data_IF_226607977063
#
_entry.id   IF_226607977063
#
_cell.length_a   1.000
_cell.length_b   1.000
_cell.length_c   1.000
_cell.angle_alpha   90.00
_cell.angle_beta   90.00
_cell.angle_gamma   90.00
#
_symmetry.space_group_name_H-M   'P 1'
#
loop_
_entity.id
_entity.type
_entity.pdbx_description
1 polymer ?
#
# COMPACT_ATOMS: atom_id res chain seq x y z
N UNK A 1 -4.39 18.62 -25.33
CA UNK A 1 -3.17 19.60 -24.62
C UNK A 1 -3.96 20.65 -23.37
N UNK A 2 -3.45 20.75 -22.42
CA UNK A 2 -4.06 21.90 -21.20
C UNK A 2 -3.11 23.02 -21.35
N UNK A 3 -3.66 24.20 -21.41
CA UNK A 3 -3.03 25.35 -21.08
C UNK A 3 -3.18 25.78 -19.95
N UNK A 4 -2.28 26.25 -18.92
CA UNK A 4 -2.55 26.91 -17.37
C UNK A 4 -2.28 28.52 -17.89
N UNK A 5 -2.77 29.59 -17.39
CA UNK A 5 -1.70 30.51 -16.88
C UNK A 5 -2.35 31.54 -16.18
N UNK A 6 -1.11 31.94 -15.11
CA UNK A 6 -1.42 32.94 -14.27
C UNK A 6 -0.85 34.12 -14.21
N UNK A 7 -1.98 34.90 -14.28
CA UNK A 7 -1.55 36.69 -14.47
C UNK A 7 -1.79 37.21 -13.19
N UNK A 8 -0.48 37.90 -13.30
CA UNK A 8 -0.25 38.46 -12.01
C UNK A 8 -0.21 37.54 -10.49
N UNK A 9 0.89 36.88 -10.52
CA UNK A 9 1.25 36.37 -9.41
C UNK A 9 1.72 37.29 -8.23
N UNK A 10 0.76 36.94 -7.06
CA UNK A 10 1.33 38.05 -5.91
C UNK A 10 2.46 37.69 -5.41
N UNK A 11 2.66 38.85 -5.25
CA UNK A 11 4.33 38.99 -4.52
C UNK A 11 4.93 38.18 -3.18
N UNK A 12 6.42 38.02 -3.33
CA UNK A 12 7.51 37.65 -2.90
C UNK A 12 7.60 35.66 -3.76
N UNK A 13 7.26 35.36 -4.71
CA UNK A 13 7.73 34.36 -5.18
C UNK A 13 8.78 34.11 -6.75
N UNK A 14 9.49 33.79 -6.86
CA UNK A 14 10.44 33.96 -8.43
C UNK A 14 9.59 33.31 -9.27
N UNK A 15 9.39 34.45 -10.90
CA UNK A 15 8.62 33.79 -11.96
C UNK A 15 8.48 33.08 -12.66
N UNK A 16 9.14 31.88 -11.84
CA UNK A 16 9.32 30.56 -12.91
C UNK A 16 8.03 29.71 -12.91
N UNK A 17 7.86 29.46 -13.79
CA UNK A 17 6.10 29.03 -14.49
C UNK A 17 6.15 27.28 -13.46
N UNK A 18 7.70 27.06 -13.36
CA UNK A 18 7.40 25.41 -12.50
C UNK A 18 7.45 25.37 -11.24
N UNK A 19 7.40 26.56 -10.43
CA UNK A 19 7.05 26.86 -9.29
C UNK A 19 6.07 27.59 -9.07
N UNK A 20 5.06 27.99 -9.89
CA UNK A 20 3.43 28.83 -9.54
C UNK A 20 2.66 28.04 -10.67
N UNK A 21 2.96 27.58 -11.66
CA UNK A 21 2.02 27.14 -12.64
C UNK A 21 1.96 25.39 -12.36
N UNK A 22 2.77 25.38 -12.11
CA UNK A 22 3.44 23.67 -12.46
C UNK A 22 2.43 23.10 -10.93
N UNK A 23 2.60 23.27 -10.08
CA UNK A 23 1.45 22.64 -8.85
C UNK A 23 -0.08 22.48 -9.58
N UNK A 24 -0.25 23.72 -9.92
CA UNK A 24 -1.20 24.14 -10.12
C UNK A 24 -1.81 23.23 -11.45
N UNK A 25 -1.14 22.74 -12.39
CA UNK A 25 -1.30 22.16 -13.73
C UNK A 25 -1.53 20.52 -12.97
N UNK A 26 -0.67 20.24 -11.87
CA UNK A 26 -0.77 18.61 -11.78
C UNK A 26 -1.71 18.77 -10.81
N UNK A 27 -2.08 19.38 -10.16
CA UNK A 27 -3.57 19.24 -9.51
C UNK A 27 -4.70 19.09 -10.29
N UNK A 28 -5.26 19.91 -11.49
CA UNK A 28 -5.97 19.83 -11.93
C UNK A 28 -6.32 18.97 -13.28
N UNK A 29 -4.69 18.80 -13.47
CA UNK A 29 -4.87 16.94 -14.54
C UNK A 29 -4.32 15.87 -13.42
N UNK A 30 -4.49 15.87 -12.08
CA UNK A 30 -4.60 14.78 -11.21
C UNK A 30 -6.20 14.33 -11.22
N UNK A 31 -7.12 15.32 -11.19
CA UNK A 31 -8.44 15.60 -10.87
C UNK A 31 -9.04 15.30 -12.96
N UNK A 32 -8.51 15.68 -13.83
CA UNK A 32 -8.97 15.49 -15.30
C UNK A 32 -8.90 13.91 -16.16
N UNK A 33 -7.48 14.00 -15.57
CA UNK A 33 -7.02 12.59 -16.23
C UNK A 33 -8.27 10.96 -16.03
N UNK A 34 -8.43 10.57 -14.53
CA UNK A 34 -9.35 9.94 -14.13
C UNK A 34 -10.46 9.79 -14.97
N UNK A 35 -11.07 11.01 -14.90
CA UNK A 35 -12.06 11.53 -15.70
C UNK A 35 -12.24 10.90 -16.94
N UNK A 36 -10.98 11.59 -17.52
CA UNK A 36 -10.89 11.05 -19.54
C UNK A 36 -10.45 9.42 -19.35
N UNK A 37 -10.79 8.68 -17.86
CA UNK A 37 -9.99 7.26 -18.02
C UNK A 37 -8.67 6.84 -18.60
N UNK A 38 -8.35 7.97 -18.38
CA UNK A 38 -6.47 8.14 -18.50
C UNK A 38 -6.28 7.50 -17.25
N UNK A 39 -5.29 6.24 -17.18
CA UNK A 39 -4.80 5.77 -16.04
C UNK A 39 -3.00 6.47 -15.83
N UNK A 40 -2.88 6.92 -14.38
CA UNK A 40 -1.68 7.34 -14.49
C UNK A 40 -0.29 6.44 -14.86
N UNK A 41 0.32 6.88 -15.24
CA UNK A 41 1.90 5.86 -15.41
C UNK A 41 2.68 6.68 -14.09
N UNK A 42 3.12 5.94 -13.29
CA UNK A 42 3.86 5.76 -12.64
C UNK A 42 5.58 5.05 -12.69
N UNK A 43 6.25 6.21 -12.89
CA UNK A 43 7.65 5.66 -12.97
C UNK A 43 8.02 4.35 -12.02
N UNK A 44 9.06 3.76 -12.34
CA UNK A 44 9.60 2.61 -11.14
C UNK A 44 10.32 3.29 -9.92
N UNK A 45 10.36 4.93 -10.05
CA UNK A 45 11.25 5.45 -9.03
C UNK A 45 9.70 5.23 -7.78
N UNK A 46 8.71 6.06 -8.61
CA UNK A 46 7.65 6.61 -7.89
C UNK A 46 6.82 5.32 -7.40
N UNK A 47 7.08 4.02 -8.36
CA UNK A 47 6.56 2.66 -7.50
C UNK A 47 7.19 2.43 -6.44
N UNK A 48 8.56 2.52 -6.64
CA UNK A 48 9.60 2.56 -5.35
C UNK A 48 8.98 3.13 -3.92
N UNK A 49 8.76 4.25 -4.20
CA UNK A 49 8.46 4.91 -3.32
C UNK A 49 7.25 4.79 -2.68
N UNK A 50 6.41 3.73 -3.47
CA UNK A 50 5.29 3.52 -2.62
C UNK A 50 5.17 1.82 -1.85
N UNK A 51 6.67 1.29 -2.29
CA UNK A 51 7.05 0.06 -1.48
C UNK A 51 7.83 0.76 -0.23
N UNK A 52 7.65 -0.94 0.93
CA UNK A 52 8.57 -0.73 1.92
C UNK A 52 9.35 -2.27 1.93
N UNK A 53 10.78 -2.29 2.39
CA UNK A 53 11.67 -3.61 2.49
C UNK A 53 11.39 -4.03 4.27
N UNK A 54 11.01 -5.50 4.17
CA UNK A 54 10.71 -5.93 5.53
C UNK A 54 12.14 -6.10 6.25
N UNK A 55 12.09 -5.63 7.52
CA UNK A 55 13.79 -5.46 7.93
C UNK A 55 13.74 -6.70 8.56
N UNK A 56 15.32 -7.27 7.92
CA UNK A 56 16.00 -8.37 8.38
C UNK A 56 16.37 -8.60 9.68
N UNK A 57 16.48 -9.67 10.71
CA UNK A 57 17.09 -10.02 11.63
C UNK A 57 16.06 -9.56 12.98
N UNK A 58 14.87 -10.10 12.68
CA UNK A 58 13.35 -9.73 13.43
C UNK A 58 13.34 -11.25 14.30
N UNK A 59 13.67 -12.20 13.75
CA UNK A 59 13.45 -13.67 14.03
C UNK A 59 14.62 -13.70 15.86
N UNK A 60 13.91 -13.96 16.37
CA UNK A 60 14.97 -13.83 18.12
C UNK A 60 14.30 -12.34 19.19
N UNK A 61 13.83 -11.87 18.35
CA UNK A 61 13.61 -10.52 18.76
C UNK A 61 12.28 -10.62 19.24
N UNK A 62 12.37 -9.72 20.60
CA UNK A 62 11.01 -9.19 21.27
C UNK A 62 10.34 -8.82 20.37
N UNK A 63 8.91 -9.21 20.43
CA UNK A 63 7.51 -8.76 19.30
C UNK A 63 7.43 -7.25 19.28
N UNK A 64 7.71 -6.59 20.60
CA UNK A 64 6.76 -5.28 20.03
C UNK A 64 8.46 -4.65 20.15
N UNK A 65 9.93 -5.11 20.23
CA UNK A 65 10.84 -4.25 19.65
C UNK A 65 11.03 -4.43 17.94
N UNK A 66 10.53 -5.94 17.74
CA UNK A 66 10.03 -6.42 16.02
C UNK A 66 9.31 -5.08 15.58
N UNK A 67 8.03 -5.03 16.27
CA UNK A 67 6.64 -4.62 15.99
C UNK A 67 7.80 -2.53 15.42
N UNK A 68 8.15 -2.35 16.38
CA UNK A 68 8.98 -0.85 16.30
C UNK A 68 9.60 -0.77 15.43
N UNK A 69 10.51 -1.91 15.00
CA UNK A 69 11.38 -1.65 13.73
C UNK A 69 10.52 -2.26 11.96
N UNK A 70 9.54 -2.73 12.46
CA UNK A 70 8.71 -2.40 11.47
C UNK A 70 8.11 -1.01 11.15
N UNK A 71 7.35 -0.61 12.14
CA UNK A 71 6.95 0.73 12.22
C UNK A 71 7.78 2.41 11.29
N UNK A 72 9.19 2.06 12.08
CA UNK A 72 10.26 2.89 11.68
C UNK A 72 10.30 2.79 9.92
N UNK A 73 10.12 2.13 9.40
CA UNK A 73 10.03 1.19 7.75
C UNK A 73 8.77 1.98 7.06
N UNK A 74 7.96 2.37 7.90
CA UNK A 74 6.46 2.82 7.34
C UNK A 74 5.57 1.41 7.39
N UNK A 75 5.61 0.43 8.24
CA UNK A 75 4.95 -0.70 7.95
C UNK A 75 4.41 -0.96 9.02
N UNK A 76 3.14 -2.22 9.53
CA UNK A 76 2.48 -2.51 10.33
C UNK A 76 2.79 -3.98 11.20
N UNK A 77 3.03 -4.10 11.91
CA UNK A 77 3.11 -5.36 12.73
C UNK A 77 2.38 -5.73 13.26
N UNK A 78 1.40 -7.09 12.96
CA UNK A 78 0.66 -7.67 13.74
C UNK A 78 1.27 -8.80 14.13
N UNK A 79 1.34 -8.87 15.81
CA UNK A 79 1.73 -9.97 16.61
C UNK A 79 0.88 -11.29 16.95
N UNK A 80 1.02 -12.43 16.32
CA UNK A 80 0.75 -13.82 16.69
C UNK A 80 0.95 -14.89 17.44
N UNK A 81 0.51 -15.45 18.69
CA UNK A 81 0.69 -16.11 19.32
C UNK A 81 0.77 -15.33 20.12
N UNK A 82 1.63 -16.06 21.46
CA UNK A 82 1.90 -15.43 23.02
C UNK A 82 3.55 -15.78 23.55
N UNK A 83 4.15 -16.20 22.04
CA UNK A 83 5.42 -16.19 22.97
C UNK A 83 6.68 -15.07 23.12
N UNK A 84 7.24 -15.39 23.74
CA UNK A 84 8.20 -14.51 24.05
C UNK A 84 9.47 -13.56 23.42
N UNK A 85 9.31 -14.36 22.08
CA UNK A 85 9.99 -13.77 20.82
C UNK A 85 9.58 -14.11 19.63
N UNK A 86 9.77 -13.66 18.43
CA UNK A 86 9.72 -13.84 17.00
C UNK A 86 10.17 -15.28 16.39
N UNK A 87 9.07 -16.21 16.36
CA UNK A 87 10.00 -17.36 15.64
C UNK A 87 9.74 -17.83 13.90
N UNK A 88 8.41 -16.80 13.46
CA UNK A 88 8.67 -16.37 11.93
C UNK A 88 8.13 -15.41 11.45
N UNK A 89 8.57 -14.64 10.29
CA UNK A 89 7.72 -13.42 9.96
C UNK A 89 7.73 -13.72 8.47
N UNK A 90 5.89 -12.91 7.91
CA UNK A 90 5.23 -12.92 6.73
C UNK A 90 5.27 -11.95 6.42
N UNK A 91 4.86 -11.48 5.35
CA UNK A 91 5.59 -11.92 3.93
C UNK A 91 7.15 -11.78 4.36
N UNK A 92 8.15 -12.79 3.40
CA UNK A 92 9.66 -12.89 4.48
C UNK A 92 10.08 -11.53 4.35
N UNK A 93 11.72 -11.60 5.42
CA UNK A 93 12.00 -10.78 5.67
C UNK A 93 12.83 -10.41 4.79
N UNK A 94 13.58 -8.88 4.20
CA UNK A 94 13.88 -8.88 3.08
C UNK A 94 13.26 -8.58 1.67
N UNK A 95 11.49 -8.84 1.94
CA UNK A 95 10.56 -8.58 0.54
C UNK A 95 10.23 -7.17 1.10
N UNK A 96 10.11 -6.97 -0.76
CA UNK A 96 9.11 -5.76 -0.54
C UNK A 96 7.56 -5.47 -0.37
N UNK A 97 6.60 -4.81 0.37
CA UNK A 97 5.47 -4.76 -0.15
C UNK A 97 5.14 -3.35 -0.09
N UNK A 98 3.94 -3.11 -0.23
CA UNK A 98 3.35 -1.55 -0.20
C UNK A 98 3.17 -1.31 1.43
N UNK A 99 3.78 0.25 1.10
CA UNK A 99 3.76 0.99 2.67
C UNK A 99 2.53 1.04 3.24
N UNK A 100 2.19 1.09 4.76
CA UNK A 100 1.04 0.68 5.51
C UNK A 100 0.73 -0.68 5.32
N UNK A 101 1.39 -1.51 4.61
CA UNK A 101 1.25 -2.61 4.45
C UNK A 101 1.57 -3.27 5.80
N UNK A 102 0.73 -4.99 6.30
CA UNK A 102 0.71 -5.73 7.50
C UNK A 102 2.09 -6.53 7.44
N UNK A 103 2.93 -6.85 8.36
CA UNK A 103 3.70 -7.59 8.72
C UNK A 103 3.46 -8.73 9.86
N UNK A 104 3.22 -9.98 9.90
CA UNK A 104 2.86 -10.89 10.45
C UNK A 104 4.00 -11.14 11.20
N UNK A 105 4.05 -11.18 12.42
CA UNK A 105 5.25 -11.41 13.16
C UNK A 105 4.40 -12.80 14.08
N UNK A 106 5.13 -13.64 13.96
CA UNK A 106 4.92 -15.57 14.73
C UNK A 106 5.67 -15.15 15.90
N UNK A 107 5.02 -15.53 17.33
CA UNK A 107 5.50 -16.13 18.10
C UNK A 107 5.51 -17.33 18.83
N UNK A 108 4.85 -18.22 17.93
CA UNK A 108 4.44 -19.58 18.16
C UNK A 108 4.97 -20.49 16.79
N UNK A 109 5.16 -21.64 16.89
CA UNK A 109 5.51 -22.23 15.90
C UNK A 109 4.52 -23.38 14.93
N UNK A 110 3.37 -22.95 15.90
CA UNK A 110 1.85 -23.36 15.97
C UNK A 110 0.70 -22.40 15.73
N UNK A 111 1.10 -21.42 15.88
CA UNK A 111 -0.07 -20.49 15.30
C UNK A 111 -0.36 -20.69 13.93
N UNK A 112 -1.61 -20.32 13.92
CA UNK A 112 -2.47 -20.19 12.55
C UNK A 112 -2.18 -19.27 11.47
N UNK A 113 -0.93 -19.64 10.73
CA UNK A 113 -0.43 -19.12 9.42
C UNK A 113 -1.33 -19.16 8.11
N UNK A 114 -2.51 -19.47 7.94
CA UNK A 114 -2.79 -19.37 7.19
C UNK A 114 -4.53 -18.70 7.12
N UNK A 115 -5.13 -18.04 6.27
CA UNK A 115 -6.52 -17.77 5.78
C UNK A 115 -7.29 -17.62 5.22
N UNK A 116 -8.73 -17.74 4.76
CA UNK A 116 -9.19 -17.47 3.56
C UNK A 116 -9.48 -16.22 3.17
N UNK A 117 -9.08 -16.29 1.59
CA UNK A 117 -9.05 -15.00 1.02
C UNK A 117 -10.39 -14.36 0.71
N UNK A 118 -11.22 -13.69 1.23
CA UNK A 118 -12.48 -12.96 0.67
C UNK A 118 -12.18 -12.46 -0.41
N UNK A 119 -14.00 -12.52 -1.40
CA UNK A 119 -14.35 -11.37 -2.28
C UNK A 119 -13.92 -10.33 -2.30
N UNK A 120 -13.05 -9.52 -2.98
CA UNK A 120 -13.53 -7.75 -2.79
C UNK A 120 -13.53 -7.41 -4.36
N UNK A 121 -13.97 -8.03 -5.59
CA UNK A 121 -14.43 -7.51 -6.86
C UNK A 121 -15.51 -6.99 -6.21
N UNK A 122 -16.11 -5.47 -7.17
CA UNK A 122 -17.02 -4.41 -7.23
C UNK A 122 -16.94 -3.65 -6.05
N UNK A 123 -15.97 -3.74 -5.38
CA UNK A 123 -15.84 -2.97 -3.92
C UNK A 123 -15.16 -2.01 -4.34
N UNK A 124 -14.98 -0.61 -3.32
CA UNK A 124 -13.70 0.30 -3.75
C UNK A 124 -12.88 -0.10 -2.98
N UNK A 125 -11.05 0.38 -3.25
CA UNK A 125 -9.85 0.16 -3.10
C UNK A 125 -10.37 0.57 -1.42
N UNK A 126 -10.81 1.40 -0.54
CA UNK A 126 -10.80 1.58 0.55
C UNK A 126 -11.85 0.43 1.30
N UNK A 127 -12.83 -0.04 0.57
CA UNK A 127 -13.40 -1.75 1.12
C UNK A 127 -12.85 -2.63 1.19
N UNK A 128 -11.92 -2.52 -0.08
CA UNK A 128 -10.96 -3.80 -0.17
C UNK A 128 -10.03 -4.09 0.91
N UNK A 129 -9.47 -2.95 1.08
CA UNK A 129 -8.40 -2.85 1.89
C UNK A 129 -8.79 -3.30 3.15
N UNK A 130 -9.81 -2.50 3.67
CA UNK A 130 -10.80 -2.62 5.36
C UNK A 130 -10.86 -4.36 5.14
N UNK A 131 -11.33 -4.96 4.05
CA UNK A 131 -11.45 -6.73 4.35
C UNK A 131 -10.99 -7.31 4.04
N UNK A 132 -9.78 -7.26 3.37
CA UNK A 132 -8.50 -7.56 2.94
C UNK A 132 -7.64 -7.66 4.51
N UNK A 133 -7.63 -6.82 5.16
CA UNK A 133 -6.53 -6.44 6.21
C UNK A 133 -7.44 -7.20 7.36
N UNK A 134 -8.83 -7.00 7.68
CA UNK A 134 -9.34 -7.75 8.54
C UNK A 134 -9.10 -9.16 8.03
N UNK A 135 -9.17 -9.84 6.95
CA UNK A 135 -8.76 -11.01 6.99
C UNK A 135 -7.66 -11.34 7.35
N UNK A 136 -6.63 -10.41 8.19
CA UNK A 136 -4.57 -10.52 7.61
C UNK A 136 -4.23 -10.98 6.64
N UNK A 137 -4.56 -10.13 4.94
CA UNK A 137 -3.99 -9.81 4.12
C UNK A 137 -3.79 -8.54 3.87
N UNK A 138 -2.54 -8.54 2.83
CA UNK A 138 -2.36 -7.15 2.49
C UNK A 138 -2.97 -7.26 1.05
N UNK A 139 -3.18 -5.73 0.84
CA UNK A 139 -3.82 -5.24 -0.66
C UNK A 139 -2.30 -4.79 -1.55
N UNK A 140 -2.05 -4.86 -2.50
CA UNK A 140 -1.83 -3.73 -3.72
C UNK A 140 -2.48 -3.79 -4.95
N UNK A 141 -3.11 -2.28 -5.01
CA UNK A 141 -4.08 -1.45 -5.69
C UNK A 141 -3.32 -1.29 -7.40
N UNK A 142 -3.54 -2.38 -8.08
CA UNK A 142 -3.01 -1.74 -9.64
C UNK A 142 -3.88 -1.21 -10.56
N UNK A 143 -3.07 -0.13 -11.57
CA UNK A 143 -3.53 0.37 -11.90
C UNK A 143 -3.84 1.90 -11.95
N UNK A 144 -4.85 2.50 -12.80
CA UNK A 144 -4.98 4.30 -12.45
C UNK A 144 -5.85 4.28 -11.46
N UNK A 145 -6.67 3.51 -10.60
CA UNK A 145 -7.65 3.61 -9.45
C UNK A 145 -7.13 3.96 -8.36
N UNK A 146 -6.24 3.67 -7.80
CA UNK A 146 -5.40 4.23 -6.45
C UNK A 146 -6.01 5.58 -5.91
N UNK A 147 -6.04 6.09 -6.62
CA UNK A 147 -6.81 7.92 -6.29
C UNK A 147 -8.48 8.27 -6.53
N UNK A 148 -9.25 7.04 -7.20
CA UNK A 148 -10.30 7.38 -7.55
C UNK A 148 -11.70 6.82 -6.27
N UNK A 149 -11.99 7.55 -5.94
CA UNK A 149 -13.45 7.06 -4.73
C UNK A 149 -14.29 6.10 -5.31
N UNK A 150 -14.70 6.46 -6.74
CA UNK A 150 -15.10 5.59 -7.10
C UNK A 150 -15.17 4.44 -7.87
N UNK A 151 -13.70 4.08 -8.21
CA UNK A 151 -13.22 3.33 -8.55
C UNK A 151 -13.61 1.58 -8.40
N UNK A 152 -14.00 0.61 -8.71
CA UNK A 152 -14.12 -0.56 -7.96
C UNK A 152 -13.17 -1.91 -8.35
N UNK A 153 -12.83 -2.47 -7.71
CA UNK A 153 -12.05 -3.13 -8.25
C UNK A 153 -12.71 -4.27 -8.78
N UNK A 154 -12.30 -4.64 -10.25
CA UNK A 154 -12.46 -5.45 -11.38
C UNK A 154 -12.46 -7.16 -11.09
N UNK A 155 -11.23 -7.28 -10.90
CA UNK A 155 -10.18 -8.23 -10.61
C UNK A 155 -9.80 -8.88 -9.15
N UNK A 156 -8.96 -9.55 -8.45
CA UNK A 156 -8.18 -10.05 -7.68
C UNK A 156 -7.51 -11.42 -8.17
N UNK A 157 -6.09 -11.03 -7.80
CA UNK A 157 -5.06 -11.55 -8.27
C UNK A 157 -5.27 -13.12 -7.70
N UNK A 158 -5.86 -13.05 -6.36
CA UNK A 158 -6.07 -14.63 -5.30
C UNK A 158 -6.86 -14.88 -5.41
N UNK A 159 -8.18 -16.37 -6.03
CA UNK A 159 -9.09 -16.30 -6.33
C UNK A 159 -9.95 -16.52 -4.53
N UNK A 160 -10.83 -15.69 -4.68
CA UNK A 160 -11.48 -15.58 -2.98
C UNK A 160 -12.19 -17.30 -2.76
N UNK A 161 -12.16 -17.18 -1.67
CA UNK A 161 -12.27 -18.85 -1.31
C UNK A 161 -10.84 -19.76 -0.77
N UNK A 162 -9.68 -19.31 -1.42
CA UNK A 162 -8.63 -19.85 -1.20
C UNK A 162 -7.98 -19.95 -0.24
N UNK A 163 -7.22 -20.46 0.13
CA UNK A 163 -6.86 -20.87 1.47
C UNK A 163 -5.19 -20.34 1.41
N UNK A 164 -4.50 -19.17 1.77
CA UNK A 164 -3.19 -18.37 1.81
C UNK A 164 -2.77 -18.18 3.01
N UNK A 165 -1.27 -17.79 2.33
CA UNK A 165 -0.57 -17.71 4.31
C UNK A 165 -1.02 -16.28 4.59
N UNK A 166 -1.42 -15.96 5.73
CA UNK A 166 -1.66 -14.57 6.37
C UNK A 166 -0.51 -13.78 5.82
N UNK A 167 -0.62 -12.32 5.90
CA UNK A 167 0.30 -11.58 5.10
C UNK A 167 -0.10 -11.73 3.99
N UNK A 168 -0.44 -12.46 2.75
CA UNK A 168 -0.06 -12.38 1.28
C UNK A 168 -0.86 -11.44 1.08
N UNK A 169 -0.01 -10.70 -0.44
CA UNK A 169 -0.28 -9.54 -1.00
C UNK A 169 -1.83 -9.89 -1.94
N UNK A 170 -2.76 -9.12 -2.14
CA UNK A 170 -3.36 -9.35 -2.98
C UNK A 170 -4.17 -8.34 -3.71
N UNK A 171 -3.36 -8.38 -5.26
CA UNK A 171 -3.77 -7.26 -6.26
C UNK A 171 -5.14 -7.25 -6.61
N UNK A 172 -5.21 -5.99 -7.18
CA UNK A 172 -6.46 -5.28 -7.19
C UNK A 172 -6.65 -4.71 -8.00
#
# INVERSE_FOLDING_TARGET
AALVMVDEPTEGQRDYANVVVGPLAAAVMKDILPYLGIAPQYSEEELADQEATIPTGMIGMDPFSAESKLRIQGLNGKIVGNGKSVVSVFPNQGSKIPREGTVILYTEEDAEQTVTVPSVVGMTPTQANQVLTNAGLNIRITGGAANNKRAQVSTQSVESGSTVARGTIVEV
#
